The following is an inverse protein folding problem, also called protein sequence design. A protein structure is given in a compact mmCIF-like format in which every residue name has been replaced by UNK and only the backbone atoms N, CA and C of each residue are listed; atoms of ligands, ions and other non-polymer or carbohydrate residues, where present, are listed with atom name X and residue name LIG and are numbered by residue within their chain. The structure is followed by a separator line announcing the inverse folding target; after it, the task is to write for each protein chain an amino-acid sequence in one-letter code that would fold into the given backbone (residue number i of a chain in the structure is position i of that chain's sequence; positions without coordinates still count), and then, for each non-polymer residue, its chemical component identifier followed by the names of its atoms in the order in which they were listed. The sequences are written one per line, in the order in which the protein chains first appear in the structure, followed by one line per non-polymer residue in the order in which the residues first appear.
data_IF_869312145962
#
_entry.id   IF_869312145962
#
_cell.length_a   1.000
_cell.length_b   1.000
_cell.length_c   1.000
_cell.angle_alpha   90.00
_cell.angle_beta   90.00
_cell.angle_gamma   90.00
#
_symmetry.space_group_name_H-M   'P 1'
#
loop_
_entity.id
_entity.type
_entity.pdbx_description
1 polymer ?
#
# COMPACT_ATOMS: atom_id res chain seq x y z
N UNK A 1 -52.11 -29.82 -8.77
CA UNK A 1 -52.72 -31.55 -8.29
C UNK A 1 -51.60 -31.78 -7.27
N UNK A 2 -53.07 -32.58 -6.37
CA UNK A 2 -53.39 -32.71 -5.05
C UNK A 2 -52.26 -33.78 -4.75
N UNK A 3 -52.17 -34.18 -3.41
CA UNK A 3 -52.11 -35.97 -2.76
C UNK A 3 -53.40 -36.76 -3.19
N UNK A 4 -52.38 -38.45 -2.84
CA UNK A 4 -53.39 -39.21 -2.33
C UNK A 4 -52.73 -39.59 -0.73
N UNK A 5 -53.36 -40.65 -0.62
CA UNK A 5 -53.18 -40.19 1.01
C UNK A 5 -52.49 -41.65 1.54
N UNK A 6 -51.89 -41.54 2.53
CA UNK A 6 -51.36 -42.81 3.23
C UNK A 6 -52.20 -43.64 3.97
N UNK A 7 -51.43 -44.57 3.72
CA UNK A 7 -51.73 -45.50 4.64
C UNK A 7 -50.95 -46.15 6.34
N UNK A 8 -52.00 -46.95 7.22
CA UNK A 8 -52.05 -46.83 8.31
C UNK A 8 -50.52 -48.32 8.90
N UNK A 9 -50.06 -48.41 9.85
CA UNK A 9 -49.05 -49.45 10.37
C UNK A 9 -50.05 -50.48 10.83
N UNK A 10 -49.35 -52.27 10.59
CA UNK A 10 -50.30 -52.99 11.29
C UNK A 10 -50.02 -52.95 13.02
N UNK A 11 -51.06 -53.84 13.53
CA UNK A 11 -51.26 -53.89 15.17
C UNK A 11 -50.29 -54.79 15.54
N UNK A 12 -49.65 -54.44 16.65
CA UNK A 12 -49.46 -54.88 18.24
C UNK A 12 -49.16 -56.39 18.12
N UNK A 13 -47.70 -56.74 18.50
CA UNK A 13 -47.51 -58.17 18.96
C UNK A 13 -46.46 -57.72 20.36
N UNK A 14 -47.46 -57.57 21.96
CA UNK A 14 -46.37 -57.64 22.58
C UNK A 14 -46.14 -59.07 23.46
N UNK A 15 -45.05 -59.10 23.51
CA UNK A 15 -43.96 -60.34 24.60
C UNK A 15 -44.09 -59.36 26.01
N UNK A 16 -44.31 -60.43 26.88
CA UNK A 16 -44.31 -59.80 28.54
C UNK A 16 -43.05 -59.32 28.82
N UNK A 17 -43.30 -58.35 29.80
CA UNK A 17 -42.81 -57.60 31.09
C UNK A 17 -41.80 -58.43 31.96
N UNK A 18 -40.20 -57.97 31.52
CA UNK A 18 -39.23 -57.93 32.52
C UNK A 18 -39.31 -57.06 33.43
N UNK A 19 -38.80 -57.62 34.87
CA UNK A 19 -39.11 -56.59 36.44
C UNK A 19 -37.99 -55.33 35.57
N UNK A 20 -37.82 -54.74 36.61
CA UNK A 20 -37.04 -53.37 36.75
C UNK A 20 -35.69 -53.94 36.67
N UNK A 21 -34.94 -53.01 36.02
CA UNK A 21 -33.34 -53.46 36.43
C UNK A 21 -33.07 -52.04 37.24
N UNK A 22 -32.31 -52.12 38.30
CA UNK A 22 -31.82 -51.08 39.40
C UNK A 22 -31.32 -50.28 38.30
N UNK A 23 -30.63 -48.58 39.11
CA UNK A 23 -30.07 -48.39 38.08
C UNK A 23 -28.00 -48.13 38.35
N UNK A 24 -27.38 -47.95 37.12
CA UNK A 24 -26.20 -48.31 36.81
C UNK A 24 -25.20 -47.84 37.88
N UNK A 25 -24.08 -48.28 38.42
CA UNK A 25 -23.30 -47.62 39.12
C UNK A 25 -23.03 -46.22 38.46
N UNK A 26 -22.69 -45.02 39.25
CA UNK A 26 -21.72 -44.04 39.03
C UNK A 26 -20.88 -44.00 38.42
N UNK A 27 -20.67 -43.74 37.49
CA UNK A 27 -18.77 -43.17 36.32
C UNK A 27 -18.27 -42.93 37.38
N UNK A 28 -17.59 -42.39 38.48
CA UNK A 28 -16.48 -41.54 39.40
C UNK A 28 -16.48 -40.63 37.99
N UNK A 29 -15.92 -39.40 38.55
CA UNK A 29 -15.05 -38.33 37.52
C UNK A 29 -14.16 -38.53 36.91
N UNK A 30 -13.86 -38.37 35.95
CA UNK A 30 -12.69 -38.24 34.91
C UNK A 30 -11.48 -37.70 35.70
N UNK A 31 -9.94 -38.53 35.14
CA UNK A 31 -8.84 -38.05 36.22
C UNK A 31 -8.49 -36.62 35.83
N UNK A 32 -8.69 -35.35 36.61
CA UNK A 32 -8.14 -34.45 36.15
C UNK A 32 -6.59 -34.24 35.46
N UNK A 33 -7.15 -33.58 34.05
CA UNK A 33 -5.52 -33.06 33.12
C UNK A 33 -4.94 -32.05 34.60
N UNK A 34 -3.66 -32.67 34.74
CA UNK A 34 -2.64 -31.52 35.48
C UNK A 34 -2.46 -30.27 34.71
N UNK A 35 -2.14 -29.09 35.40
CA UNK A 35 -2.32 -27.89 34.85
C UNK A 35 -0.61 -28.34 33.53
N UNK A 36 -1.05 -27.51 32.28
CA UNK A 36 -0.31 -27.02 31.61
C UNK A 36 1.57 -27.06 32.21
N UNK A 37 2.59 -27.40 31.86
CA UNK A 37 4.07 -26.93 32.27
C UNK A 37 3.54 -25.02 31.84
N UNK A 38 4.01 -24.05 32.85
CA UNK A 38 3.89 -22.97 33.13
C UNK A 38 4.87 -22.76 32.07
N UNK A 39 4.44 -21.70 30.80
CA UNK A 39 5.69 -21.24 30.09
C UNK A 39 6.06 -20.04 30.59
N UNK A 40 7.44 -20.02 31.19
CA UNK A 40 8.32 -19.45 32.21
C UNK A 40 8.11 -17.89 31.20
N UNK A 41 7.84 -16.79 32.17
CA UNK A 41 7.91 -15.28 31.31
C UNK A 41 8.95 -15.25 30.26
N UNK A 42 8.75 -14.68 28.46
CA UNK A 42 9.33 -14.40 27.75
C UNK A 42 10.54 -13.00 28.72
N UNK A 43 11.63 -13.16 28.21
CA UNK A 43 12.40 -12.75 28.51
C UNK A 43 12.16 -11.05 28.56
N UNK A 44 12.13 -10.58 29.09
CA UNK A 44 11.84 -8.92 29.47
C UNK A 44 12.48 -8.15 28.57
N UNK A 45 11.93 -7.89 27.12
CA UNK A 45 12.45 -6.62 26.37
C UNK A 45 12.35 -5.61 27.46
N UNK A 46 13.78 -4.75 27.53
CA UNK A 46 13.59 -3.80 28.25
C UNK A 46 12.44 -2.75 28.18
N UNK A 47 12.24 -1.66 28.67
CA UNK A 47 11.46 -0.56 28.29
C UNK A 47 12.13 -0.21 27.24
N UNK A 48 11.04 0.06 26.28
CA UNK A 48 11.67 0.74 24.81
C UNK A 48 12.61 2.26 25.02
N UNK A 49 13.27 2.90 24.77
CA UNK A 49 13.65 4.27 24.57
C UNK A 49 12.75 4.91 24.85
N UNK A 50 12.77 5.86 25.91
CA UNK A 50 11.61 6.99 25.96
C UNK A 50 11.83 8.07 24.59
N UNK A 51 11.22 8.40 23.76
CA UNK A 51 11.28 9.38 22.65
C UNK A 51 11.21 10.66 23.30
N UNK A 52 12.76 10.91 23.46
CA UNK A 52 13.17 12.42 24.44
C UNK A 52 12.25 13.13 23.88
N UNK A 53 12.20 14.01 24.23
CA UNK A 53 11.43 15.38 24.01
C UNK A 53 11.88 15.98 23.32
N UNK A 54 11.42 16.90 22.21
CA UNK A 54 12.07 17.63 20.77
C UNK A 54 12.97 19.06 21.53
N UNK A 55 13.84 18.72 21.13
CA UNK A 55 14.68 20.20 21.01
C UNK A 55 14.47 21.39 20.39
N UNK A 56 14.44 22.51 20.99
CA UNK A 56 14.18 23.73 19.96
C UNK A 56 14.38 24.21 18.71
N UNK A 57 13.78 24.02 17.85
CA UNK A 57 14.03 24.32 16.48
C UNK A 57 15.00 25.28 16.62
N UNK A 58 16.71 24.95 15.56
CA UNK A 58 17.62 25.20 14.72
C UNK A 58 17.20 25.79 13.48
N UNK A 59 17.76 27.18 12.89
CA UNK A 59 17.23 27.40 11.92
C UNK A 59 17.79 26.58 10.89
N UNK A 60 17.47 26.31 9.36
CA UNK A 60 17.60 25.22 8.32
C UNK A 60 18.83 26.06 7.73
N UNK A 61 19.87 24.76 7.44
CA UNK A 61 20.94 25.03 6.52
C UNK A 61 20.67 25.63 4.82
N UNK A 62 20.96 26.81 4.67
CA UNK A 62 20.41 27.66 3.74
C UNK A 62 21.60 27.05 2.23
N UNK A 63 20.55 26.25 1.66
CA UNK A 63 20.89 25.93 0.30
C UNK A 63 19.77 26.41 -0.63
N UNK A 64 20.44 26.66 -2.03
CA UNK A 64 19.50 27.60 -2.61
C UNK A 64 18.47 26.48 -3.67
N UNK A 65 16.91 26.60 -3.26
CA UNK A 65 15.69 25.62 -3.94
C UNK A 65 15.93 25.98 -5.65
N UNK A 66 15.62 25.12 -6.17
CA UNK A 66 15.42 26.07 -7.91
C UNK A 66 13.70 26.79 -8.01
N UNK A 67 13.47 27.89 -8.72
CA UNK A 67 12.35 28.11 -8.41
C UNK A 67 11.05 27.14 -9.06
N UNK A 68 10.14 27.21 -7.97
CA UNK A 68 8.53 26.67 -8.12
C UNK A 68 8.50 26.74 -9.89
N UNK A 69 8.72 25.52 -10.43
CA UNK A 69 7.49 25.75 -11.73
C UNK A 69 5.86 25.67 -11.29
N UNK A 70 5.32 26.48 -12.28
CA UNK A 70 3.51 26.33 -12.65
C UNK A 70 3.53 25.07 -12.52
N UNK A 71 2.55 24.68 -11.07
CA UNK A 71 1.88 23.50 -11.78
C UNK A 71 1.61 22.93 -13.17
N UNK A 72 1.52 21.50 -13.31
CA UNK A 72 1.05 21.26 -14.59
C UNK A 72 -0.74 21.39 -14.81
N UNK A 73 -0.63 21.59 -16.28
CA UNK A 73 -2.69 22.13 -16.46
C UNK A 73 -3.29 20.68 -16.25
N UNK A 74 -4.34 21.14 -15.63
CA UNK A 74 -5.30 20.08 -15.27
C UNK A 74 -5.85 18.85 -16.55
N UNK A 75 -5.82 17.47 -15.91
CA UNK A 75 -6.23 16.38 -16.98
C UNK A 75 -7.66 16.71 -18.03
N UNK A 76 -7.81 17.42 -18.85
CA UNK A 76 -8.59 17.02 -19.48
C UNK A 76 -9.69 16.40 -20.02
N UNK A 77 -10.72 17.13 -19.71
CA UNK A 77 -12.48 16.33 -19.09
C UNK A 77 -12.34 15.21 -20.76
N UNK A 78 -12.71 14.11 -20.14
CA UNK A 78 -13.18 13.72 -22.04
C UNK A 78 -14.42 13.89 -22.11
N UNK A 79 -14.69 14.84 -23.08
CA UNK A 79 -16.00 14.95 -23.96
C UNK A 79 -16.95 15.64 -23.26
N UNK A 80 -16.99 16.92 -23.45
CA UNK A 80 -17.53 17.90 -23.98
C UNK A 80 -17.26 19.21 -24.67
N UNK A 81 -17.45 20.06 -25.38
CA UNK A 81 -17.03 21.25 -25.80
C UNK A 81 -16.80 22.43 -24.90
N UNK A 82 -15.82 23.10 -24.51
CA UNK A 82 -15.90 24.15 -23.40
C UNK A 82 -16.56 25.50 -24.17
N UNK A 83 -17.25 26.15 -23.42
CA UNK A 83 -18.35 27.23 -23.86
C UNK A 83 -17.09 28.03 -24.45
N UNK A 84 -16.40 29.26 -25.67
CA UNK A 84 -15.72 29.98 -25.89
C UNK A 84 -15.47 30.72 -24.79
N UNK A 85 -14.61 31.15 -24.21
CA UNK A 85 -14.64 32.85 -23.46
C UNK A 85 -15.20 33.81 -23.76
N UNK A 86 -16.02 34.41 -23.40
CA UNK A 86 -16.18 35.69 -23.66
C UNK A 86 -14.93 36.82 -23.61
N UNK A 87 -14.72 37.37 -25.02
CA UNK A 87 -14.08 38.36 -25.25
C UNK A 87 -14.18 39.45 -24.84
N UNK A 88 -13.32 39.56 -23.44
CA UNK A 88 -12.76 41.34 -22.71
C UNK A 88 -11.54 41.23 -23.25
N UNK A 89 -11.34 42.48 -23.99
CA UNK A 89 -10.02 43.23 -24.57
C UNK A 89 -8.98 43.51 -23.78
N UNK A 90 -7.54 43.37 -24.54
CA UNK A 90 -6.62 43.79 -23.53
C UNK A 90 -5.60 42.98 -24.55
N UNK A 91 -5.28 43.94 -25.65
CA UNK A 91 -3.75 43.43 -26.62
C UNK A 91 -2.48 44.13 -25.58
N UNK A 92 -1.44 43.21 -26.21
CA UNK A 92 0.02 43.77 -25.91
C UNK A 92 0.61 43.58 -24.48
N UNK A 93 1.23 42.08 -24.66
CA UNK A 93 2.26 41.52 -23.96
C UNK A 93 2.59 40.22 -25.08
N UNK A 94 3.02 40.63 -26.53
CA UNK A 94 3.21 39.51 -27.05
C UNK A 94 5.16 39.76 -27.60
N UNK A 95 5.74 40.80 -27.49
CA UNK A 95 7.07 41.13 -28.25
C UNK A 95 8.00 41.28 -27.65
N UNK A 96 8.28 40.91 -26.37
CA UNK A 96 9.47 41.23 -25.23
C UNK A 96 10.16 39.69 -25.56
N UNK A 97 9.28 38.27 -25.11
CA UNK A 97 9.92 37.40 -24.99
C UNK A 97 10.33 36.66 -25.87
N UNK A 98 10.50 37.29 -27.28
CA UNK A 98 11.38 36.60 -28.62
C UNK A 98 12.34 36.88 -28.73
N UNK A 99 13.26 38.10 -28.15
CA UNK A 99 14.60 38.74 -28.03
C UNK A 99 15.44 37.91 -27.51
N UNK A 100 14.79 37.09 -25.66
CA UNK A 100 15.84 36.70 -25.04
C UNK A 100 16.14 35.36 -25.10
N UNK A 101 15.69 34.56 -25.91
CA UNK A 101 15.60 33.14 -26.78
C UNK A 101 16.45 33.05 -27.86
N UNK A 102 16.78 34.06 -28.24
CA UNK A 102 17.49 34.20 -29.19
C UNK A 102 19.26 34.57 -28.49
N UNK A 103 19.37 35.26 -27.51
CA UNK A 103 20.62 35.28 -27.25
C UNK A 103 21.36 34.07 -26.21
N UNK A 104 20.45 33.68 -25.56
CA UNK A 104 20.42 32.34 -24.76
C UNK A 104 21.37 31.33 -25.22
N UNK A 105 21.20 30.70 -26.66
CA UNK A 105 21.25 29.58 -27.88
C UNK A 105 22.67 29.84 -28.05
N UNK A 106 23.28 30.56 -28.52
CA UNK A 106 24.47 31.34 -28.78
C UNK A 106 25.40 31.12 -28.18
N UNK A 107 25.11 31.26 -26.57
CA UNK A 107 26.39 31.37 -25.08
C UNK A 107 26.49 30.44 -24.68
N UNK A 108 25.57 28.84 -25.04
CA UNK A 108 26.27 27.60 -24.80
C UNK A 108 26.86 27.31 -25.41
N UNK A 109 26.80 27.44 -26.77
CA UNK A 109 27.86 26.54 -27.70
C UNK A 109 29.43 26.90 -28.14
N UNK A 110 29.92 27.84 -27.10
CA UNK A 110 31.25 28.66 -27.43
C UNK A 110 31.95 27.79 -25.64
N UNK A 111 31.38 26.97 -25.23
CA UNK A 111 32.29 26.43 -23.74
C UNK A 111 32.83 25.36 -24.13
N UNK A 112 32.09 24.25 -25.40
CA UNK A 112 32.50 22.84 -25.14
C UNK A 112 33.57 22.46 -26.17
N UNK A 113 34.31 23.59 -26.79
CA UNK A 113 35.24 22.88 -27.43
C UNK A 113 37.00 23.92 -27.20
N UNK A 114 37.75 23.14 -26.18
CA UNK A 114 38.94 22.80 -25.65
C UNK A 114 39.44 22.33 -24.63
N UNK A 115 39.52 20.94 -24.54
CA UNK A 115 40.74 20.62 -24.05
C UNK A 115 40.83 19.03 -24.01
N UNK A 116 41.34 18.35 -24.53
CA UNK A 116 41.46 17.11 -24.81
C UNK A 116 43.18 16.76 -25.08
N UNK A 117 43.68 15.70 -24.69
CA UNK A 117 45.29 14.98 -24.62
C UNK A 117 46.08 15.53 -23.48
N UNK A 118 46.91 14.97 -22.76
CA UNK A 118 47.24 13.89 -22.55
C UNK A 118 48.28 13.75 -21.93
N UNK A 119 49.06 12.66 -21.63
CA UNK A 119 50.33 11.65 -21.07
C UNK A 119 50.37 11.12 -19.90
N UNK A 120 51.15 10.29 -20.38
CA UNK A 120 50.98 8.87 -19.09
C UNK A 120 52.00 8.70 -18.19
N UNK A 121 52.63 7.79 -17.59
CA UNK A 121 53.66 6.80 -16.60
C UNK A 121 54.14 7.12 -15.29
N UNK A 122 54.15 6.39 -14.34
CA UNK A 122 54.06 5.12 -13.39
C UNK A 122 54.75 5.19 -11.89
N UNK A 123 53.90 4.96 -11.28
CA UNK A 123 54.53 3.74 -9.89
C UNK A 123 54.12 3.25 -9.40
N UNK A 124 54.35 1.85 -8.77
CA UNK A 124 54.16 0.71 -7.94
C UNK A 124 53.82 1.00 -6.57
N UNK A 125 52.92 0.54 -6.14
CA UNK A 125 53.42 -0.36 -4.93
C UNK A 125 52.55 -0.94 -4.67
N UNK A 126 52.13 -2.45 -4.49
CA UNK A 126 52.30 -3.81 -3.83
C UNK A 126 51.83 -3.67 -2.45
N UNK A 127 50.67 -4.49 -1.75
CA UNK A 127 50.67 -5.58 -0.96
C UNK A 127 49.10 -5.65 -0.68
N UNK A 128 48.87 -7.22 -1.18
CA UNK A 128 48.25 -8.41 0.07
C UNK A 128 46.45 -7.95 0.05
N UNK A 129 46.03 -9.02 -0.80
CA UNK A 129 44.47 -8.91 -0.40
C UNK A 129 44.70 -10.66 0.49
N UNK A 130 43.90 -10.88 1.81
CA UNK A 130 43.96 -12.36 2.45
C UNK A 130 42.97 -13.31 1.47
N UNK A 131 42.62 -14.28 1.41
CA UNK A 131 41.87 -15.23 0.65
C UNK A 131 41.32 -16.10 1.97
N UNK A 132 40.19 -16.26 2.30
CA UNK A 132 39.28 -16.81 2.83
C UNK A 132 38.57 -18.15 2.30
N UNK A 133 39.17 -18.92 2.38
CA UNK A 133 38.52 -20.43 1.48
C UNK A 133 37.79 -21.19 2.26
N UNK A 134 36.56 -20.97 2.21
CA UNK A 134 35.01 -21.57 3.24
C UNK A 134 34.89 -22.82 2.37
N UNK A 135 35.42 -24.17 2.49
CA UNK A 135 35.10 -25.26 2.18
C UNK A 135 33.41 -25.52 2.20
N UNK A 136 32.97 -26.63 1.02
CA UNK A 136 31.13 -26.70 1.34
C UNK A 136 31.59 -27.91 2.21
N UNK A 137 30.11 -28.35 2.65
CA UNK A 137 29.65 -29.28 3.44
C UNK A 137 29.42 -30.61 2.71
N UNK A 138 29.82 -31.95 2.93
CA UNK A 138 29.72 -32.87 2.28
C UNK A 138 28.25 -33.86 2.94
N UNK A 139 27.18 -34.01 1.76
CA UNK A 139 25.97 -34.64 2.49
C UNK A 139 26.15 -36.34 2.16
N UNK A 140 26.00 -36.84 3.15
CA UNK A 140 26.29 -38.49 2.94
C UNK A 140 24.92 -39.18 2.70
N UNK A 141 24.95 -39.18 1.01
CA UNK A 141 23.97 -40.08 0.17
C UNK A 141 24.07 -41.66 0.64
N UNK A 142 23.02 -41.72 1.83
CA UNK A 142 22.79 -43.11 2.17
C UNK A 142 21.96 -43.98 1.16
N UNK A 143 22.05 -44.86 0.47
CA UNK A 143 21.37 -45.52 -0.74
C UNK A 143 20.81 -46.80 -0.11
N UNK A 144 19.74 -47.44 0.16
CA UNK A 144 19.22 -49.03 0.79
C UNK A 144 18.60 -49.23 -0.46
N UNK A 145 18.09 -50.78 -0.92
CA UNK A 145 18.02 -51.29 -1.62
C UNK A 145 16.41 -51.39 -2.16
N UNK A 146 15.99 -52.03 -3.01
CA UNK A 146 14.60 -51.97 -3.44
C UNK A 146 14.17 -53.62 -3.17
N UNK A 147 12.90 -54.09 -2.18
CA UNK A 147 12.23 -55.02 -1.54
C UNK A 147 11.22 -54.64 -2.64
N UNK A 148 10.80 -55.67 -3.66
CA UNK A 148 9.71 -56.39 -3.75
C UNK A 148 8.12 -56.33 -3.30
N UNK A 149 7.70 -55.90 -3.22
CA UNK A 149 6.12 -56.50 -2.76
C UNK A 149 4.91 -56.95 -3.28
N UNK A 150 4.32 -57.30 -3.83
CA UNK A 150 3.10 -57.84 -4.42
C UNK A 150 2.25 -57.22 -4.31
N UNK A 151 1.17 -56.45 -4.09
CA UNK A 151 -0.37 -55.96 -3.51
C UNK A 151 -1.39 -56.00 -4.20
N UNK A 152 -2.35 -57.04 -4.37
CA UNK A 152 -3.51 -57.06 -5.75
C UNK A 152 -4.31 -56.13 -5.78
N UNK A 153 -4.76 -55.56 -6.39
CA UNK A 153 -6.01 -54.37 -7.01
C UNK A 153 -7.22 -54.86 -6.66
N UNK A 154 -8.05 -54.26 -6.18
CA UNK A 154 -9.59 -54.39 -6.03
C UNK A 154 -10.05 -53.39 -6.71
N UNK A 155 -10.45 -53.61 -7.48
CA UNK A 155 -11.47 -52.67 -8.28
C UNK A 155 -12.60 -51.86 -8.02
N UNK A 156 -13.04 -50.67 -7.18
CA UNK A 156 -14.45 -50.29 -7.19
C UNK A 156 -14.92 -49.22 -8.37
N UNK A 157 -16.04 -49.60 -8.54
CA UNK A 157 -16.29 -49.00 -10.12
C UNK A 157 -17.74 -47.57 -9.34
N UNK A 158 -16.95 -46.35 -9.48
CA UNK A 158 -17.79 -45.49 -8.86
C UNK A 158 -18.45 -44.99 -10.54
N UNK A 159 -19.91 -44.95 -10.52
CA UNK A 159 -20.36 -44.38 -11.85
C UNK A 159 -20.67 -43.24 -12.01
N UNK A 160 -19.71 -42.68 -12.93
CA UNK A 160 -20.12 -40.74 -13.41
C UNK A 160 -21.24 -40.03 -13.58
N UNK A 161 -22.34 -39.72 -13.33
CA UNK A 161 -23.42 -39.44 -14.08
C UNK A 161 -22.81 -37.61 -14.17
N UNK A 162 -22.55 -37.34 -15.70
CA UNK A 162 -22.17 -35.99 -16.30
C UNK A 162 -23.04 -35.24 -16.13
N UNK A 163 -23.85 -34.27 -15.51
CA UNK A 163 -24.94 -33.19 -15.41
C UNK A 163 -23.73 -31.83 -16.27
N UNK A 164 -24.47 -31.92 -17.58
CA UNK A 164 -23.60 -30.09 -18.07
C UNK A 164 -24.53 -29.27 -17.57
N UNK A 165 -23.86 -28.50 -16.93
CA UNK A 165 -24.71 -27.45 -16.83
C UNK A 165 -23.97 -25.78 -17.25
N UNK A 166 -24.72 -25.77 -18.22
CA UNK A 166 -24.06 -24.13 -18.74
C UNK A 166 -24.20 -23.04 -17.98
N UNK A 167 -23.19 -23.02 -17.55
CA UNK A 167 -22.99 -21.32 -16.95
C UNK A 167 -22.96 -20.30 -17.72
N UNK A 168 -23.79 -19.61 -18.38
CA UNK A 168 -23.70 -18.44 -18.49
C UNK A 168 -23.00 -17.34 -17.74
N UNK A 169 -21.50 -17.82 -18.43
CA UNK A 169 -20.58 -16.08 -17.47
C UNK A 169 -21.18 -15.10 -17.87
N UNK A 170 -21.62 -13.94 -17.12
CA UNK A 170 -21.39 -12.49 -17.41
C UNK A 170 -19.74 -11.98 -17.51
N UNK A 171 -20.07 -11.67 -18.48
CA UNK A 171 -18.00 -10.67 -18.81
C UNK A 171 -17.69 -10.48 -17.43
N UNK A 172 -16.69 -11.47 -17.20
CA UNK A 172 -16.04 -10.61 -15.62
C UNK A 172 -15.51 -9.46 -16.00
N UNK A 173 -16.06 -8.77 -15.11
CA UNK A 173 -16.08 -6.67 -14.87
C UNK A 173 -14.08 -6.55 -15.19
N UNK A 174 -13.92 -5.46 -15.40
CA UNK A 174 -12.64 -5.30 -15.39
C UNK A 174 -11.72 -5.45 -14.32
N UNK A 175 -10.84 -6.55 -14.90
CA UNK A 175 -9.43 -7.42 -14.17
C UNK A 175 -8.42 -7.27 -13.20
N UNK A 176 -7.87 -6.77 -12.17
CA UNK A 176 -6.35 -5.95 -11.59
C UNK A 176 -5.67 -6.16 -12.35
N UNK A 177 -4.60 -6.12 -12.85
CA UNK A 177 -3.37 -6.32 -13.72
C UNK A 177 -2.07 -6.54 -12.92
N UNK A 178 -1.46 -8.00 -12.59
CA UNK A 178 -0.54 -8.66 -11.90
C UNK A 178 0.39 -7.67 -11.89
N UNK A 179 1.02 -6.39 -11.92
CA UNK A 179 2.26 -5.63 -13.19
C UNK A 179 2.59 -5.12 -12.16
N UNK A 180 3.58 -4.29 -12.34
CA UNK A 180 4.44 -3.34 -10.97
C UNK A 180 4.65 -2.18 -12.59
N UNK A 181 6.03 -1.96 -13.04
CA UNK A 181 5.88 -0.76 -13.63
C UNK A 181 5.74 -0.65 -15.00
N UNK A 182 5.04 -1.56 -15.51
CA UNK A 182 4.05 -1.84 -16.96
C UNK A 182 2.50 -2.01 -16.50
N UNK A 183 2.12 -2.11 -15.42
CA UNK A 183 0.66 -1.50 -14.70
C UNK A 183 0.18 -0.43 -15.38
N UNK A 184 -1.43 -0.66 -16.24
CA UNK A 184 -2.43 -0.02 -16.87
C UNK A 184 -2.26 1.64 -15.85
N UNK A 185 -2.05 1.39 -14.75
CA UNK A 185 -2.43 2.45 -14.12
C UNK A 185 -1.18 3.95 -14.47
N UNK A 186 0.00 3.36 -14.76
CA UNK A 186 0.49 3.98 -15.51
C UNK A 186 1.03 4.65 -16.59
N UNK A 187 0.01 3.78 -17.35
CA UNK A 187 0.14 4.46 -18.95
C UNK A 187 0.36 5.64 -19.48
N UNK A 188 -1.13 6.01 -19.22
CA UNK A 188 -1.80 7.52 -19.81
C UNK A 188 -0.47 8.21 -18.95
N UNK A 189 -0.19 9.38 -19.63
CA UNK A 189 0.90 10.30 -19.24
C UNK A 189 -0.03 11.27 -18.92
N UNK A 190 -1.20 11.91 -18.90
CA UNK A 190 -1.91 12.70 -19.00
C UNK A 190 -3.50 12.46 -17.51
N UNK A 191 -3.00 11.25 -17.35
CA UNK A 191 -4.11 10.81 -16.24
C UNK A 191 -3.66 11.11 -15.18
N UNK A 192 -4.65 11.37 -14.27
CA UNK A 192 -4.62 12.15 -13.09
C UNK A 192 -5.66 12.36 -12.08
N UNK A 193 -6.08 12.45 -10.77
CA UNK A 193 -7.13 13.18 -9.87
C UNK A 193 -7.75 14.13 -10.64
N UNK A 194 -8.97 13.85 -10.43
CA UNK A 194 -9.92 15.01 -11.24
C UNK A 194 -9.88 15.88 -9.88
N UNK A 195 -10.37 16.78 -10.42
CA UNK A 195 -9.91 18.19 -9.10
C UNK A 195 -11.72 18.56 -8.94
N UNK A 196 -12.10 17.95 -7.63
CA UNK A 196 -13.32 18.28 -7.07
C UNK A 196 -13.08 18.36 -5.63
N UNK A 197 -14.18 19.71 -5.14
CA UNK A 197 -14.28 20.13 -4.28
C UNK A 197 -14.75 18.93 -3.35
N UNK A 198 -14.31 18.59 -1.70
CA UNK A 198 -14.67 18.08 -0.98
C UNK A 198 -14.84 18.52 0.62
N UNK A 199 -15.93 18.03 0.75
CA UNK A 199 -16.76 18.24 2.11
C UNK A 199 -16.01 17.66 3.52
N UNK A 200 -15.36 18.12 4.46
CA UNK A 200 -15.19 17.28 5.56
C UNK A 200 -15.83 17.83 6.93
N UNK A 201 -16.42 16.81 7.58
CA UNK A 201 -16.94 17.23 9.09
C UNK A 201 -15.93 17.74 9.58
N UNK A 202 -16.25 18.54 10.80
CA UNK A 202 -15.39 18.99 11.55
C UNK A 202 -14.54 17.67 12.50
N UNK A 203 -13.17 18.27 12.49
CA UNK A 203 -12.18 17.12 12.83
C UNK A 203 -12.60 16.85 14.61
N UNK A 204 -12.65 15.70 14.97
CA UNK A 204 -12.81 15.79 16.45
C UNK A 204 -12.00 14.08 17.08
N UNK A 205 -11.08 14.04 17.90
CA UNK A 205 -10.85 12.74 18.18
C UNK A 205 -11.43 11.95 18.72
N UNK A 206 -12.43 11.85 18.86
CA UNK A 206 -13.31 11.13 19.35
C UNK A 206 -13.63 10.12 17.94
N UNK A 207 -13.85 8.68 18.41
CA UNK A 207 -14.18 7.85 17.52
C UNK A 207 -15.14 7.65 16.27
N UNK A 208 -16.75 8.46 16.96
CA UNK A 208 -17.22 8.62 15.99
C UNK A 208 -17.03 10.18 15.15
N UNK A 209 -16.28 11.11 15.58
CA UNK A 209 -16.06 12.33 14.61
C UNK A 209 -15.03 11.95 13.73
N UNK A 210 -13.82 10.92 14.21
CA UNK A 210 -12.57 10.52 13.56
C UNK A 210 -13.66 9.78 12.27
N UNK A 211 -14.12 9.06 12.60
CA UNK A 211 -15.16 7.88 11.78
C UNK A 211 -15.24 8.36 10.48
N UNK A 212 -16.30 9.88 10.69
CA UNK A 212 -17.38 10.32 9.61
C UNK A 212 -15.96 11.38 9.14
N UNK A 213 -15.07 12.16 9.81
CA UNK A 213 -14.40 12.72 8.89
C UNK A 213 -13.53 11.86 7.82
N UNK A 214 -13.23 10.44 8.06
CA UNK A 214 -12.30 9.87 7.38
C UNK A 214 -13.13 8.97 6.02
N UNK A 215 -14.61 8.63 6.55
CA UNK A 215 -15.63 8.07 5.90
C UNK A 215 -15.86 9.47 4.37
N UNK A 216 -15.94 10.87 5.09
CA UNK A 216 -15.94 11.63 3.66
C UNK A 216 -14.51 11.29 2.55
N UNK A 217 -13.58 11.94 4.07
CA UNK A 217 -12.16 11.58 2.97
C UNK A 217 -11.94 10.11 1.83
N UNK A 218 -12.52 9.26 2.26
CA UNK A 218 -13.07 8.13 1.15
C UNK A 218 -13.89 8.23 0.64
N UNK A 219 -15.08 9.08 0.37
CA UNK A 219 -16.16 9.39 -0.80
C UNK A 219 -15.60 10.62 -1.26
N UNK A 220 -14.67 11.37 -0.96
CA UNK A 220 -13.80 11.87 -1.94
C UNK A 220 -13.10 11.51 -3.01
N UNK A 221 -12.06 10.67 -2.33
CA UNK A 221 -11.11 9.60 -2.95
C UNK A 221 -11.73 8.87 -3.99
N UNK A 222 -12.72 8.07 -3.32
CA UNK A 222 -13.30 7.44 -4.56
C UNK A 222 -14.04 7.95 -5.63
N UNK A 223 -14.27 9.05 -5.22
CA UNK A 223 -14.90 9.95 -6.30
C UNK A 223 -13.98 10.15 -7.45
N UNK A 224 -12.15 10.81 -6.85
CA UNK A 224 -11.17 10.47 -7.38
C UNK A 224 -10.95 9.88 -8.45
N UNK A 225 -10.49 8.70 -7.71
CA UNK A 225 -9.81 7.56 -8.16
C UNK A 225 -10.68 6.61 -9.27
N UNK A 226 -12.31 6.43 -8.88
CA UNK A 226 -12.43 5.75 -9.86
C UNK A 226 -12.85 6.15 -11.12
N UNK A 227 -12.81 7.24 -11.71
CA UNK A 227 -12.50 7.62 -13.44
C UNK A 227 -11.06 7.17 -13.86
N UNK A 228 -10.09 7.60 -13.04
CA UNK A 228 -8.65 7.18 -13.26
C UNK A 228 -8.89 5.91 -13.54
N UNK A 229 -9.02 4.90 -12.69
CA UNK A 229 -9.15 3.26 -12.55
C UNK A 229 -9.92 2.92 -13.84
N UNK A 230 -11.45 3.26 -14.40
CA UNK A 230 -12.59 3.09 -15.11
C UNK A 230 -11.22 3.25 -16.83
N UNK A 231 -10.89 4.51 -16.75
CA UNK A 231 -10.06 5.05 -17.95
C UNK A 231 -8.50 4.16 -17.95
N UNK A 232 -7.77 3.40 -16.97
CA UNK A 232 -7.10 2.36 -17.28
C UNK A 232 -7.30 1.40 -18.09
N UNK A 233 -8.86 0.67 -17.55
CA UNK A 233 -9.69 -0.26 -17.54
C UNK A 233 -9.39 -1.75 -16.55
N UNK A 234 -9.14 -0.64 -14.99
CA UNK A 234 -9.05 -1.44 -13.90
C UNK A 234 -10.19 -1.75 -13.46
N UNK A 235 -10.39 -2.16 -12.14
CA UNK A 235 -11.33 -2.30 -11.81
C UNK A 235 -11.30 -1.27 -10.28
N UNK A 236 -12.47 -0.96 -9.77
CA UNK A 236 -12.89 0.18 -8.79
C UNK A 236 -13.52 -0.76 -7.53
N UNK A 237 -13.15 -0.75 -6.17
CA UNK A 237 -13.77 -0.92 -5.15
C UNK A 237 -13.24 0.15 -3.99
N UNK A 238 -14.41 0.65 -3.25
CA UNK A 238 -14.46 1.35 -2.20
C UNK A 238 -13.76 1.07 -0.81
N UNK A 239 -12.39 1.37 -0.54
CA UNK A 239 -11.95 0.19 0.89
C UNK A 239 -13.26 0.20 1.76
N UNK A 240 -13.07 0.00 3.37
CA UNK A 240 -13.38 0.04 4.26
C UNK A 240 -12.70 0.89 5.18
N UNK A 241 -13.27 2.17 5.85
CA UNK A 241 -12.98 2.45 6.90
C UNK A 241 -12.78 2.03 8.33
N UNK A 242 -11.97 1.73 9.18
CA UNK A 242 -11.90 1.57 10.59
C UNK A 242 -10.88 2.28 11.77
N UNK A 243 -11.73 3.37 12.86
CA UNK A 243 -11.05 3.98 13.50
C UNK A 243 -10.96 3.69 14.96
N UNK A 244 -10.62 2.77 15.09
CA UNK A 244 -10.44 2.35 16.52
C UNK A 244 -10.03 3.20 17.59
N UNK A 245 -9.99 3.29 19.17
CA UNK A 245 -9.57 4.06 19.59
C UNK A 245 -8.18 3.94 20.03
N UNK A 246 -8.27 2.75 20.01
CA UNK A 246 -6.60 1.65 20.64
C UNK A 246 -5.71 0.94 19.06
N UNK A 247 -4.66 1.21 18.53
CA UNK A 247 -3.95 0.19 18.01
C UNK A 247 -4.42 -1.14 18.37
N UNK A 248 -4.42 -1.18 19.52
CA UNK A 248 -5.09 -2.95 19.81
C UNK A 248 -6.47 -3.37 19.21
N UNK A 249 -7.20 -2.66 19.34
CA UNK A 249 -8.05 -2.68 19.00
C UNK A 249 -8.67 -2.84 17.12
N UNK A 250 -7.02 -2.67 16.56
CA UNK A 250 -7.12 -2.67 14.79
C UNK A 250 -7.18 -4.35 14.35
N UNK A 251 -8.22 -5.07 14.52
CA UNK A 251 -7.84 -6.41 14.31
C UNK A 251 -7.78 -6.74 13.18
N UNK A 252 -6.74 -7.36 12.54
CA UNK A 252 -7.07 -7.63 10.62
C UNK A 252 -6.36 -8.18 10.18
N UNK A 253 -6.71 -8.95 9.09
CA UNK A 253 -6.20 -10.49 8.46
C UNK A 253 -4.51 -9.91 7.79
N UNK A 254 -4.10 -8.97 7.66
CA UNK A 254 -2.76 -8.86 7.60
C UNK A 254 -1.72 -8.30 8.77
N UNK A 255 -2.36 -8.21 10.09
CA UNK A 255 -1.33 -7.83 11.30
C UNK A 255 -2.40 -8.74 12.05
N UNK A 256 -1.30 -9.13 13.17
CA UNK A 256 -1.82 -10.05 13.97
C UNK A 256 -1.69 -8.42 15.65
N UNK A 257 -3.47 -8.86 16.10
CA UNK A 257 -3.47 -7.31 16.58
C UNK A 257 -2.08 -6.65 17.55
N UNK A 258 -2.29 -5.15 17.46
CA UNK A 258 -1.23 -4.38 18.14
C UNK A 258 0.27 -4.17 17.83
N UNK A 259 0.28 -4.15 16.37
CA UNK A 259 2.00 -3.50 15.34
C UNK A 259 2.05 -2.08 15.48
N UNK A 260 3.07 -1.12 15.89
CA UNK A 260 3.64 -0.12 15.78
C UNK A 260 3.62 0.48 14.47
N UNK A 261 2.27 0.55 13.71
CA UNK A 261 1.98 1.25 12.73
C UNK A 261 1.36 2.84 13.19
N UNK A 262 1.34 3.58 12.42
CA UNK A 262 0.62 4.97 12.96
C UNK A 262 -0.87 4.74 12.23
N UNK A 263 -1.19 4.35 10.59
CA UNK A 263 -2.21 3.81 10.36
C UNK A 263 -1.63 2.54 9.03
N UNK A 264 -2.77 2.00 8.53
CA UNK A 264 -2.54 0.90 7.71
C UNK A 264 -3.23 0.48 6.28
N UNK A 265 -3.42 0.45 5.75
CA UNK A 265 -4.24 -0.13 5.23
C UNK A 265 -4.13 -2.13 3.96
N UNK A 266 -5.00 -2.75 5.02
CA UNK A 266 -5.06 -4.37 4.88
C UNK A 266 -5.77 -4.82 2.91
N UNK A 267 -5.05 -5.36 2.75
CA UNK A 267 -5.23 -5.66 1.28
C UNK A 267 -6.03 -7.00 1.46
N UNK A 268 -5.89 -7.74 2.47
CA UNK A 268 -6.73 -8.91 2.67
C UNK A 268 -8.18 -8.57 2.51
N UNK A 269 -8.55 -7.51 3.66
CA UNK A 269 -10.02 -7.40 3.46
C UNK A 269 -10.53 -5.84 3.17
N UNK A 270 -9.59 -4.74 2.33
CA UNK A 270 -9.58 -3.77 1.57
C UNK A 270 -10.26 -2.78 2.72
N UNK A 271 -9.26 -2.67 4.00
CA UNK A 271 -9.63 -1.89 5.01
C UNK A 271 -8.58 -1.09 5.14
N UNK A 272 -9.14 0.49 5.45
CA UNK A 272 -7.93 1.42 6.23
C UNK A 272 -8.00 1.56 7.68
N UNK A 273 -7.33 1.32 7.99
CA UNK A 273 -7.24 1.23 9.92
C UNK A 273 -6.52 2.50 10.02
N UNK A 274 -7.21 3.28 11.21
CA UNK A 274 -6.54 4.87 11.46
C UNK A 274 -6.95 4.96 12.85
N UNK A 275 -5.71 3.73 13.94
CA UNK A 275 -6.03 3.52 15.45
C UNK A 275 -5.85 5.62 15.81
N UNK A 276 -6.45 5.95 16.69
CA UNK A 276 -6.81 7.22 17.19
C UNK A 276 -5.39 7.04 18.16
N UNK A 277 -5.02 6.51 18.58
CA UNK A 277 -3.55 6.64 19.69
C UNK A 277 -2.49 6.54 18.79
N UNK A 278 -2.51 6.19 17.58
CA UNK A 278 -1.23 5.97 16.67
C UNK A 278 -0.66 7.25 15.77
N UNK A 279 -2.04 7.44 15.39
CA UNK A 279 -2.11 8.58 14.11
C UNK A 279 -1.64 10.09 15.00
N UNK A 280 -1.24 10.08 16.10
CA UNK A 280 -0.76 10.93 16.74
C UNK A 280 -1.78 12.41 16.88
N UNK A 281 -2.50 11.66 17.34
CA UNK A 281 -3.83 13.26 17.59
C UNK A 281 -3.01 14.02 18.56
N UNK A 282 -2.31 13.97 19.82
CA UNK A 282 -1.72 14.31 20.51
C UNK A 282 -0.93 15.33 19.86
N UNK A 283 0.02 15.12 19.16
CA UNK A 283 1.30 15.86 18.38
C UNK A 283 0.58 16.91 17.74
N UNK A 284 -0.66 16.56 16.78
CA UNK A 284 -1.55 17.31 15.61
C UNK A 284 -2.23 17.73 16.28
N UNK A 285 -3.45 17.93 17.20
CA UNK A 285 -4.33 18.28 17.72
C UNK A 285 -5.70 18.20 16.63
N UNK A 286 -5.62 19.45 16.41
CA UNK A 286 -6.87 20.13 15.40
C UNK A 286 -6.46 20.26 13.76
N UNK A 287 -4.69 19.72 13.43
CA UNK A 287 -4.83 19.92 12.29
C UNK A 287 -4.73 18.78 10.98
N UNK A 288 -6.25 18.78 10.93
CA UNK A 288 -6.85 17.84 10.45
C UNK A 288 -6.15 17.46 9.14
N UNK A 289 -5.44 18.52 8.22
CA UNK A 289 -4.76 18.32 6.89
C UNK A 289 -4.02 17.06 7.31
N UNK A 290 -3.10 17.14 8.54
CA UNK A 290 -2.15 15.70 8.42
C UNK A 290 -2.92 14.32 8.71
N UNK A 291 -3.96 14.04 8.99
CA UNK A 291 -4.74 13.31 9.08
C UNK A 291 -5.23 12.78 8.00
N UNK A 292 -5.13 13.79 7.18
CA UNK A 292 -5.89 13.43 6.02
C UNK A 292 -5.25 12.66 4.67
N UNK A 293 -3.64 13.62 5.00
CA UNK A 293 -2.14 13.44 4.27
C UNK A 293 -2.44 11.58 4.17
N UNK A 294 -2.13 11.59 5.78
CA UNK A 294 -2.60 9.78 6.12
C UNK A 294 -3.03 9.11 5.39
N UNK A 295 -4.50 9.69 5.87
CA UNK A 295 -5.19 8.61 5.26
C UNK A 295 -5.34 8.69 3.67
N UNK A 296 -4.22 9.50 3.04
CA UNK A 296 -4.98 9.81 1.58
C UNK A 296 -3.44 8.66 0.94
N UNK A 297 -2.28 8.44 2.32
CA UNK A 297 -1.03 7.74 1.78
C UNK A 297 -1.88 6.08 1.34
N UNK A 298 -2.52 5.76 3.13
CA UNK A 298 -3.29 4.51 2.96
C UNK A 298 -4.56 4.02 1.66
N UNK A 299 -4.70 5.18 1.78
CA UNK A 299 -5.92 4.89 0.32
C UNK A 299 -4.93 4.85 -0.95
N UNK A 300 -3.64 5.56 -1.14
CA UNK A 300 -2.79 4.64 -2.20
C UNK A 300 -2.55 3.32 -2.37
N UNK A 301 -2.15 2.74 -0.97
CA UNK A 301 -2.05 1.40 -1.01
C UNK A 301 -3.33 0.49 -1.62
N UNK A 302 -4.42 1.30 -1.12
CA UNK A 302 -5.76 0.53 -1.92
C UNK A 302 -5.57 0.48 -3.25
N UNK A 303 -5.40 1.82 -3.76
CA UNK A 303 -5.26 1.99 -5.19
C UNK A 303 -4.22 0.66 -6.41
N UNK A 304 -2.78 0.80 -5.43
CA UNK A 304 -2.10 -0.22 -5.95
C UNK A 304 -2.91 -1.70 -5.82
N UNK A 305 -3.79 -1.88 -4.87
CA UNK A 305 -4.15 -3.03 -5.29
C UNK A 305 -4.92 -3.63 -5.29
N UNK A 306 -6.13 -2.64 -5.54
CA UNK A 306 -7.08 -3.13 -6.51
C UNK A 306 -6.73 -2.74 -8.21
N UNK A 307 -5.30 -2.21 -8.30
CA UNK A 307 -4.87 -2.12 -9.90
C UNK A 307 -4.14 -3.33 -9.62
N UNK A 308 -3.68 -4.18 -9.13
CA UNK A 308 -3.01 -5.46 -8.78
C UNK A 308 -1.32 -5.10 -8.86
N UNK A 309 -0.98 -3.98 -8.46
CA UNK A 309 0.29 -3.34 -8.40
C UNK A 309 0.83 -4.01 -7.15
N UNK A 310 0.33 -3.84 -6.22
CA UNK A 310 0.49 -4.33 -4.49
C UNK A 310 0.49 -5.96 -4.39
N UNK A 311 0.00 -6.30 -5.52
CA UNK A 311 -0.81 -8.03 -5.39
C UNK A 311 0.93 -8.73 -6.07
N UNK A 312 1.38 -7.69 -6.86
CA UNK A 312 2.51 -8.08 -7.82
C UNK A 312 3.93 -8.21 -7.26
N UNK A 313 3.84 -6.77 -6.18
CA UNK A 313 4.59 -6.58 -4.94
C UNK A 313 5.16 -7.37 -4.00
N UNK A 314 3.98 -7.82 -3.65
CA UNK A 314 3.96 -8.79 -2.50
C UNK A 314 4.60 -9.81 -2.66
N UNK A 315 4.31 -10.56 -3.75
CA UNK A 315 4.49 -11.71 -4.11
C UNK A 315 6.27 -11.80 -4.61
N UNK A 316 6.71 -10.70 -5.57
CA UNK A 316 8.34 -10.37 -5.44
C UNK A 316 8.87 -10.72 -4.43
N UNK A 317 8.29 -9.81 -3.47
CA UNK A 317 9.07 -9.57 -2.08
C UNK A 317 9.16 -10.61 -1.45
N UNK A 318 8.42 -11.36 -1.51
CA UNK A 318 8.45 -12.66 -0.45
C UNK A 318 9.31 -13.29 -1.21
N UNK A 319 9.35 -13.56 -2.04
CA UNK A 319 10.40 -14.71 -3.30
C UNK A 319 11.48 -14.23 -3.03
N UNK A 320 11.92 -12.80 -3.10
CA UNK A 320 13.34 -12.34 -2.59
C UNK A 320 13.57 -11.85 -1.44
N UNK A 321 13.01 -12.31 -0.12
CA UNK A 321 12.91 -12.39 1.11
C UNK A 321 12.59 -11.30 1.46
N UNK A 322 11.86 -11.16 2.40
CA UNK A 322 11.35 -9.71 3.14
C UNK A 322 11.98 -8.74 3.40
N UNK A 323 13.27 -9.03 3.60
CA UNK A 323 14.05 -8.59 4.52
C UNK A 323 15.63 -7.93 3.93
N UNK A 324 15.45 -9.00 2.48
CA UNK A 324 16.90 -8.64 1.32
C UNK A 324 16.52 -7.39 1.29
N UNK A 325 17.69 -7.04 0.47
CA UNK A 325 18.26 -5.62 -0.03
C UNK A 325 17.01 -5.76 -1.28
N UNK A 326 17.10 -6.52 -2.26
CA UNK A 326 15.69 -6.46 -3.18
C UNK A 326 14.52 -6.61 -2.23
N UNK A 327 13.87 -7.04 -1.73
CA UNK A 327 12.75 -7.27 -0.58
C UNK A 327 12.30 -5.53 -0.49
N UNK A 328 13.49 -5.48 0.60
CA UNK A 328 13.13 -3.94 1.19
C UNK A 328 13.67 -2.53 -0.28
N UNK A 329 14.00 -3.03 -1.28
CA UNK A 329 13.70 -1.67 -2.61
C UNK A 329 12.45 -2.14 -3.12
N UNK A 330 11.37 -3.17 -3.15
CA UNK A 330 9.85 -3.52 -3.18
C UNK A 330 9.02 -2.95 -2.20
N UNK A 331 9.89 -3.22 -1.40
CA UNK A 331 8.75 -2.16 -0.12
C UNK A 331 8.99 -0.97 -0.49
N UNK A 332 10.26 -0.25 -0.03
CA UNK A 332 10.30 1.29 -0.81
C UNK A 332 9.47 1.64 -1.51
N UNK A 333 9.71 0.60 -2.70
CA UNK A 333 8.78 1.25 -4.15
C UNK A 333 7.26 1.50 -4.10
N UNK A 334 6.53 0.40 -3.19
CA UNK A 334 5.09 0.53 -2.94
C UNK A 334 5.05 1.31 -1.54
N UNK A 335 5.84 1.90 -0.91
CA UNK A 335 5.71 2.91 0.32
C UNK A 335 5.33 4.03 -0.63
N UNK A 336 6.58 4.66 -1.33
CA UNK A 336 6.68 5.71 -2.17
C UNK A 336 6.25 5.93 -3.25
N UNK A 337 5.27 5.14 -3.65
CA UNK A 337 4.17 5.01 -4.85
C UNK A 337 2.98 5.74 -3.84
N UNK A 338 2.53 5.25 -3.06
CA UNK A 338 1.61 5.35 -2.01
C UNK A 338 1.55 6.62 -1.81
N UNK A 339 2.99 7.17 -1.34
CA UNK A 339 3.04 8.44 -0.64
C UNK A 339 3.24 9.75 -2.10
N UNK A 340 3.54 9.00 -3.01
CA UNK A 340 2.84 10.39 -4.44
C UNK A 340 1.65 10.13 -4.93
N UNK A 341 0.85 9.40 -4.64
CA UNK A 341 -0.83 9.54 -4.68
C UNK A 341 -1.14 10.03 -3.36
N UNK A 342 -0.96 10.04 -2.16
CA UNK A 342 -1.27 11.13 -1.53
C UNK A 342 -0.70 12.37 -1.69
N UNK A 343 0.44 12.99 -2.15
CA UNK A 343 0.72 14.09 -2.41
C UNK A 343 -0.45 14.49 -3.48
N UNK A 344 -0.39 13.60 -4.98
CA UNK A 344 -1.69 14.19 -5.61
C UNK A 344 -3.03 14.26 -5.39
N UNK A 345 -3.59 13.79 -4.41
CA UNK A 345 -4.70 13.98 -3.64
C UNK A 345 -5.38 15.63 -3.19
N UNK A 346 -3.80 16.13 -2.43
CA UNK A 346 -3.46 16.84 -1.49
C UNK A 346 -3.18 18.42 -2.56
N UNK A 347 -2.54 18.13 -3.68
CA UNK A 347 -1.92 18.96 -4.75
C UNK A 347 -3.49 19.12 -5.22
N UNK A 348 -4.89 18.54 -5.84
CA UNK A 348 -5.77 18.13 -6.47
C UNK A 348 -6.83 19.11 -5.38
N UNK A 349 -6.83 18.48 -4.15
CA UNK A 349 -7.49 19.24 -2.96
C UNK A 349 -7.04 20.95 -2.64
N UNK A 350 -6.00 21.01 -2.99
CA UNK A 350 -5.25 22.49 -2.76
C UNK A 350 -5.87 23.49 -3.98
N UNK A 351 -5.58 22.80 -5.20
CA UNK A 351 -6.25 23.27 -6.20
C UNK A 351 -7.70 23.89 -6.68
N UNK A 352 -8.87 23.22 -5.96
CA UNK A 352 -10.09 23.82 -5.37
C UNK A 352 -10.19 23.92 -4.61
N UNK A 353 -9.40 24.63 -3.53
CA UNK A 353 -9.58 25.61 -2.61
C UNK A 353 -10.24 24.43 -1.63
N UNK A 354 -10.19 23.49 -1.23
CA UNK A 354 -11.03 22.39 0.19
C UNK A 354 -9.71 22.46 0.73
N UNK A 355 -8.44 22.38 0.43
CA UNK A 355 -7.02 21.94 1.58
C UNK A 355 -6.55 24.06 1.03
N UNK A 356 -6.83 24.68 2.11
CA UNK A 356 -5.99 26.16 1.76
C UNK A 356 -4.11 25.99 1.55
N UNK A 357 -3.39 26.98 0.86
CA UNK A 357 -1.67 26.62 0.36
C UNK A 357 -1.22 26.37 1.60
N UNK A 358 -1.47 27.24 2.83
CA UNK A 358 -0.71 27.12 3.92
C UNK A 358 -0.82 25.51 4.60
N UNK A 359 -2.12 24.83 4.42
CA UNK A 359 -2.15 23.52 5.23
C UNK A 359 -1.46 22.76 4.00
N UNK A 360 -1.72 22.76 2.83
CA UNK A 360 -1.10 21.70 1.78
C UNK A 360 0.55 21.90 2.25
N UNK A 361 1.30 23.24 2.41
CA UNK A 361 2.83 23.48 2.45
C UNK A 361 2.99 22.58 3.73
N UNK A 362 2.11 22.73 5.01
CA UNK A 362 2.29 22.19 6.32
C UNK A 362 2.92 20.66 6.05
N UNK A 363 1.55 19.75 5.27
CA UNK A 363 1.97 17.88 4.62
C UNK A 363 3.24 17.91 4.44
N UNK A 364 3.57 18.79 3.72
CA UNK A 364 4.67 18.97 2.36
C UNK A 364 6.23 19.01 3.74
N UNK A 365 6.00 19.67 4.46
CA UNK A 365 7.29 19.67 5.62
C UNK A 365 7.28 18.67 6.10
N UNK A 366 5.82 17.45 7.18
CA UNK A 366 5.31 17.16 7.65
C UNK A 366 6.15 15.42 7.40
N UNK A 367 5.63 15.45 5.55
CA UNK A 367 6.21 14.16 4.88
C UNK A 367 7.66 13.99 4.61
N UNK A 368 8.19 15.31 4.75
CA UNK A 368 9.82 15.55 4.88
C UNK A 368 10.73 15.34 6.12
N UNK A 369 9.84 14.93 7.30
CA UNK A 369 9.94 14.93 8.51
C UNK A 369 9.69 12.88 8.55
N UNK A 370 9.03 12.47 7.79
CA UNK A 370 8.52 10.75 7.56
C UNK A 370 9.69 10.15 6.71
N UNK A 371 9.24 9.13 6.99
CA UNK A 371 10.16 7.74 6.54
C UNK A 371 11.96 7.43 6.90
N UNK A 372 12.58 6.63 6.76
CA UNK A 372 13.53 5.65 7.04
C UNK A 372 15.02 6.72 8.05
N UNK A 373 14.95 6.76 9.00
CA UNK A 373 15.43 7.59 9.91
C UNK A 373 16.88 6.66 9.98
N UNK A 374 17.82 6.86 10.64
CA UNK A 374 18.95 6.32 11.18
C UNK A 374 18.80 5.19 11.67
N UNK A 375 19.30 3.58 11.30
CA UNK A 375 19.17 2.69 12.25
C UNK A 375 17.39 1.53 11.92
N UNK A 376 16.81 2.27 11.46
CA UNK A 376 15.42 1.92 10.81
C UNK A 376 15.51 0.75 9.43
N UNK A 377 14.88 0.07 9.55
CA UNK A 377 14.45 -1.08 8.23
C UNK A 377 14.36 -0.15 7.09
N UNK A 378 15.18 -0.41 6.01
CA UNK A 378 15.26 0.36 5.10
C UNK A 378 13.99 0.17 3.90
N UNK A 379 12.75 -0.02 4.73
CA UNK A 379 11.36 -0.36 4.03
C UNK A 379 10.16 0.93 3.57
N UNK A 380 10.74 2.30 4.23
CA UNK A 380 9.60 3.48 3.67
C UNK A 380 10.48 4.73 2.42
N UNK A 381 11.76 4.64 2.72
CA UNK A 381 12.59 5.09 2.09
C UNK A 381 13.57 6.03 2.69
N UNK A 382 14.46 7.13 2.30
CA UNK A 382 14.91 7.91 3.56
C UNK A 382 14.11 9.19 2.95
N UNK A 383 13.92 9.96 4.59
CA UNK A 383 13.39 10.96 4.88
C UNK A 383 13.07 12.09 3.38
N UNK A 384 13.89 12.35 3.46
CA UNK A 384 14.03 13.25 1.72
C UNK A 384 13.66 12.63 0.46
N UNK A 385 13.43 10.80 0.78
CA UNK A 385 12.79 10.69 -0.44
C UNK A 385 11.54 10.75 -0.22
N UNK A 386 10.66 10.07 0.93
CA UNK A 386 9.85 10.29 1.40
C UNK A 386 8.79 11.63 1.26
N UNK A 387 9.47 12.17 1.17
CA UNK A 387 8.96 13.95 0.97
C UNK A 387 9.28 14.20 -0.63
N UNK A 388 10.25 13.90 -0.82
CA UNK A 388 10.25 14.11 -2.37
C UNK A 388 9.03 13.50 -3.23
N UNK A 389 8.77 12.25 -3.06
CA UNK A 389 7.86 11.51 -4.11
C UNK A 389 5.95 12.39 -3.78
N UNK A 390 6.41 12.29 -2.45
CA UNK A 390 4.80 13.32 -1.32
C UNK A 390 4.70 14.87 -2.38
N UNK A 391 5.88 15.61 -2.63
CA UNK A 391 5.96 16.47 -3.13
C UNK A 391 5.77 16.31 -4.76
N UNK A 392 6.40 15.86 -5.33
CA UNK A 392 5.93 14.98 -7.07
C UNK A 392 4.78 14.91 -7.15
N UNK A 393 4.06 14.14 -6.57
CA UNK A 393 2.49 14.26 -6.31
C UNK A 393 1.71 15.03 -6.73
N UNK A 394 1.90 16.47 -5.41
CA UNK A 394 1.47 17.27 -5.04
C UNK A 394 1.74 18.03 -6.18
N UNK A 395 2.57 18.40 -6.97
CA UNK A 395 3.27 19.70 -8.08
C UNK A 395 2.25 18.78 -9.88
N UNK A 396 2.37 17.84 -9.49
CA UNK A 396 2.08 16.56 -10.80
C UNK A 396 1.24 16.42 -11.22
N UNK A 397 0.38 15.48 -9.62
CA UNK A 397 -1.03 15.09 -10.56
C UNK A 397 -0.91 14.34 -11.42
N UNK A 398 -0.37 13.67 -12.00
CA UNK A 398 -0.08 12.41 -12.95
C UNK A 398 0.63 11.06 -12.63
N UNK A 399 -0.17 9.56 -12.96
CA UNK A 399 -0.22 8.30 -12.01
C UNK A 399 1.31 7.72 -12.63
N UNK A 400 1.63 8.37 -14.03
CA UNK A 400 3.16 7.82 -14.27
C UNK A 400 3.75 8.25 -13.96
N UNK A 401 3.52 9.91 -13.48
CA UNK A 401 4.61 10.02 -12.56
C UNK A 401 4.87 9.86 -11.67
N UNK A 402 4.18 9.35 -10.42
CA UNK A 402 3.65 8.10 -9.39
C UNK A 402 5.16 7.19 -9.57
N UNK A 403 5.47 6.50 -11.17
CA UNK A 403 5.65 5.30 -11.11
C UNK A 403 6.79 5.03 -10.41
N UNK A 404 6.66 4.76 -9.24
CA UNK A 404 8.47 4.50 -8.65
C UNK A 404 9.03 2.91 -8.96
N UNK A 405 8.24 2.03 -9.69
CA UNK A 405 9.25 0.92 -10.14
C UNK A 405 9.82 1.15 -11.64
N UNK A 406 9.65 1.74 -12.27
CA UNK A 406 10.55 2.69 -13.37
C UNK A 406 11.65 3.66 -13.21
N UNK A 407 11.89 4.34 -11.42
CA UNK A 407 12.79 4.83 -10.78
C UNK A 407 14.07 4.46 -10.82
N UNK A 408 15.47 4.64 -10.59
CA UNK A 408 16.45 4.59 -10.29
C UNK A 408 16.55 4.03 -9.24
N UNK A 409 17.08 2.95 -8.54
CA UNK A 409 17.24 2.70 -7.62
C UNK A 409 17.70 3.40 -6.00
N UNK A 410 18.49 4.94 -7.21
CA UNK A 410 19.00 5.78 -5.74
C UNK A 410 17.67 6.77 -6.07
N UNK A 411 16.70 6.99 -6.54
CA UNK A 411 15.45 8.23 -6.72
C UNK A 411 14.43 7.32 -5.49
N UNK A 412 14.88 6.08 -4.68
CA UNK A 412 13.84 4.93 -4.24
C UNK A 412 14.40 4.64 -2.85
N UNK A 413 15.98 5.21 -2.68
CA UNK A 413 16.34 4.23 -1.36
C UNK A 413 16.29 5.17 -0.53
#
# INVERSE_FOLDING_TARGET
MTQPPGYPPPPGSQPPGRPPYGPPPGYGPPPGYGPPPGYGPPPGYGPPPGYGGRPPYGPPPGGPRPPYGPPLPPPGYYGRPYPPPRSGGGGAVGAVLAVLLVFGVVGALVVFATVNSGSSHPSKYSYDTPSYTYAPPSYTTSAAAPTTTARTSAATTSRSSTRTATTSSKPAGPQPVNATGDNPLFRDADSGLINIECGYPRWGATVAAAQAFFDAARTCLDNMWKPVLQGAGLPFSSPTVSVPARSANASSPCTSSGGNFAAFYCSTNHTIYMPLDTIQVEDYGDDSVIYLAVFAHEYGHHVEAISGVLGKAHRDRYNAGPTSAQGLEISRRAELGAQCFGGMFIGSSNHVGTVSLDQAQRTIRDNYSRGDGKGDTRDHGSKQHYGSWYEHGYINNRTQKCNTWTAPSADVS
#
